data_IF_015008059596
#
_entry.id   IF_015008059596
#
_cell.length_a   1.000
_cell.length_b   1.000
_cell.length_c   1.000
_cell.angle_alpha   90.00
_cell.angle_beta   90.00
_cell.angle_gamma   90.00
#
_symmetry.space_group_name_H-M   'P 1'
#
loop_
_entity.id
_entity.type
_entity.pdbx_description
1 polymer ?
#
# COMPACT_ATOMS: atom_id res chain seq x y z
N UNK A 1 20.37 -18.52 -18.09
CA UNK A 1 19.23 -17.68 -18.51
C UNK A 1 17.60 -18.60 -18.39
N UNK A 2 17.23 -18.09 -17.06
CA UNK A 2 16.07 -18.87 -16.76
C UNK A 2 15.25 -18.35 -16.73
N UNK A 3 13.60 -18.15 -17.37
CA UNK A 3 12.73 -16.85 -17.57
C UNK A 3 12.14 -17.99 -16.68
N UNK A 4 11.78 -17.00 -15.38
CA UNK A 4 10.26 -18.09 -14.70
C UNK A 4 9.39 -17.29 -15.25
N UNK A 5 8.57 -17.91 -16.29
CA UNK A 5 6.73 -17.67 -16.41
C UNK A 5 5.92 -17.71 -15.34
N UNK A 6 5.17 -16.28 -15.08
CA UNK A 6 4.70 -16.13 -13.84
C UNK A 6 3.10 -16.52 -15.11
N UNK A 7 2.77 -17.67 -14.01
CA UNK A 7 0.95 -18.19 -14.25
C UNK A 7 0.12 -17.47 -14.11
N UNK A 8 -0.76 -16.89 -14.72
CA UNK A 8 -2.24 -15.98 -14.36
C UNK A 8 -3.13 -17.12 -13.36
N UNK A 9 -2.81 -16.85 -12.13
CA UNK A 9 -3.63 -17.95 -11.69
C UNK A 9 -3.15 -17.52 -9.95
N UNK A 10 -1.93 -17.90 -10.03
CA UNK A 10 -0.85 -18.37 -8.59
C UNK A 10 -1.18 -16.97 -7.24
N UNK A 11 -1.94 -16.53 -7.06
CA UNK A 11 -2.18 -15.93 -6.02
C UNK A 11 -1.20 -16.22 -4.45
N UNK A 12 0.26 -16.62 -4.63
CA UNK A 12 0.72 -16.97 -4.29
C UNK A 12 1.65 -15.44 -3.12
N UNK A 13 1.79 -14.55 -3.79
CA UNK A 13 2.16 -13.03 -4.00
C UNK A 13 2.26 -12.81 -2.52
N UNK A 14 0.89 -12.72 -1.59
CA UNK A 14 0.87 -12.94 -0.49
C UNK A 14 0.37 -13.12 0.70
N UNK A 15 1.34 -14.13 1.23
CA UNK A 15 0.78 -14.80 2.22
C UNK A 15 2.14 -14.08 3.30
N UNK A 16 1.74 -12.61 4.18
CA UNK A 16 2.08 -12.40 5.14
C UNK A 16 1.73 -13.32 6.15
N UNK A 17 2.62 -14.69 6.37
CA UNK A 17 1.60 -15.48 7.59
C UNK A 17 2.25 -15.27 9.31
N UNK A 18 3.26 -13.87 9.38
CA UNK A 18 3.81 -13.54 10.35
C UNK A 18 3.75 -12.12 10.56
N UNK A 19 3.82 -11.48 11.53
CA UNK A 19 3.81 -10.02 11.58
C UNK A 19 4.97 -9.28 10.84
N UNK A 20 4.86 -8.37 9.64
CA UNK A 20 5.88 -7.55 8.99
C UNK A 20 6.79 -7.30 10.28
N UNK A 21 8.07 -7.04 10.07
CA UNK A 21 8.98 -6.65 10.86
C UNK A 21 9.05 -5.29 10.30
N UNK A 22 9.11 -4.05 11.49
CA UNK A 22 9.24 -3.11 11.11
C UNK A 22 10.73 -2.07 10.43
N UNK A 23 11.76 -3.17 10.81
CA UNK A 23 13.24 -2.70 10.44
C UNK A 23 13.14 -3.05 8.92
N UNK A 24 12.36 -3.57 8.44
CA UNK A 24 12.69 -3.84 6.94
C UNK A 24 11.45 -3.27 6.60
N UNK A 25 10.72 -1.81 7.30
CA UNK A 25 9.75 -0.88 6.24
C UNK A 25 10.64 0.01 4.99
N UNK A 26 11.54 0.26 5.05
CA UNK A 26 12.65 0.50 3.34
C UNK A 26 11.92 -0.23 1.99
N UNK A 27 11.91 -2.04 2.50
CA UNK A 27 11.07 -2.29 1.60
C UNK A 27 10.05 -1.79 1.07
N UNK A 28 9.23 -1.82 1.94
CA UNK A 28 7.73 -1.17 1.47
C UNK A 28 7.96 -0.04 0.29
N UNK A 29 8.84 0.68 0.67
CA UNK A 29 9.06 2.29 -0.23
C UNK A 29 10.04 1.75 -1.68
N UNK A 30 10.64 0.49 -1.53
CA UNK A 30 11.33 0.11 -2.74
C UNK A 30 10.18 0.78 -4.51
N UNK A 31 10.76 1.17 -5.20
CA UNK A 31 10.41 1.90 -6.76
C UNK A 31 10.20 0.56 -7.42
N UNK A 32 10.69 -0.43 -7.17
CA UNK A 32 10.27 -1.47 -8.21
C UNK A 32 8.96 -1.92 -7.50
N UNK A 33 8.82 -1.76 -6.15
CA UNK A 33 7.17 -2.18 -5.79
C UNK A 33 6.21 -1.47 -6.76
N UNK A 34 6.10 0.27 -7.17
CA UNK A 34 5.44 0.55 -7.80
C UNK A 34 5.31 0.29 -9.36
N UNK A 35 6.22 -0.16 -9.77
CA UNK A 35 6.34 -0.64 -11.09
C UNK A 35 5.12 -1.43 -11.62
N UNK A 36 4.65 -2.56 -10.69
CA UNK A 36 3.54 -3.46 -10.55
C UNK A 36 2.39 -2.98 -9.80
N UNK A 37 2.29 -2.27 -8.83
CA UNK A 37 1.36 -1.40 -8.16
C UNK A 37 1.59 0.41 -7.91
N UNK A 38 1.48 0.76 -9.26
CA UNK A 38 2.01 2.59 -9.01
C UNK A 38 0.73 2.98 -8.17
N UNK A 39 1.47 4.17 -7.21
CA UNK A 39 -0.05 4.57 -6.29
C UNK A 39 -1.26 5.25 -7.21
N UNK A 40 -0.35 6.38 -7.66
CA UNK A 40 -1.58 7.34 -8.02
C UNK A 40 -2.66 6.51 -9.20
N UNK A 41 -1.90 5.40 -9.59
CA UNK A 41 -3.23 4.15 -10.37
C UNK A 41 -4.22 3.11 -9.58
N UNK A 42 -3.50 2.78 -8.20
CA UNK A 42 -4.41 2.66 -7.19
C UNK A 42 -5.63 3.24 -6.52
N UNK A 43 -5.07 5.00 -6.67
CA UNK A 43 -6.00 6.11 -6.18
C UNK A 43 -7.18 6.56 -7.41
N UNK A 44 -6.75 5.89 -8.59
CA UNK A 44 -7.64 6.18 -9.83
C UNK A 44 -8.71 4.85 -9.77
N UNK A 45 -8.21 3.89 -9.57
CA UNK A 45 -9.06 2.95 -9.85
C UNK A 45 -10.04 2.26 -8.59
N UNK A 46 -9.75 2.91 -7.11
CA UNK A 46 -10.42 2.82 -6.09
C UNK A 46 -12.04 3.58 -6.18
N UNK A 47 -12.25 4.42 -7.13
CA UNK A 47 -13.19 5.32 -7.42
C UNK A 47 -13.84 5.28 -5.95
N UNK A 48 -13.21 6.40 -5.06
CA UNK A 48 -13.96 6.67 -3.68
C UNK A 48 -14.86 7.75 -4.13
N UNK A 49 -16.57 7.55 -3.69
CA UNK A 49 -16.77 9.02 -4.08
C UNK A 49 -16.83 10.18 -3.29
N UNK A 50 -16.59 11.29 -3.88
CA UNK A 50 -17.00 12.59 -3.08
C UNK A 50 -17.15 12.83 -1.88
N UNK A 51 -16.49 13.26 -0.79
CA UNK A 51 -16.91 13.30 0.78
C UNK A 51 -16.68 11.66 0.96
N UNK A 52 -16.30 10.93 0.19
CA UNK A 52 -16.35 9.59 1.05
C UNK A 52 -15.50 9.24 2.17
N UNK A 53 -15.51 8.19 2.61
CA UNK A 53 -14.66 7.73 3.30
C UNK A 53 -13.75 6.71 2.82
N UNK A 54 -12.40 6.51 3.17
CA UNK A 54 -11.50 5.28 2.99
C UNK A 54 -10.70 5.18 4.19
N UNK A 55 -10.00 3.63 4.68
CA UNK A 55 -9.32 2.80 5.45
C UNK A 55 -8.37 1.97 4.37
N UNK A 56 -6.90 2.75 5.20
CA UNK A 56 -5.86 2.17 4.50
C UNK A 56 -5.31 0.72 5.73
N UNK A 57 -5.72 -0.32 5.11
CA UNK A 57 -5.20 -1.23 6.13
C UNK A 57 -4.04 -1.90 6.32
N UNK A 58 -3.30 -1.86 7.15
CA UNK A 58 -1.85 -1.81 7.18
C UNK A 58 -1.06 -0.75 6.09
N UNK A 59 -1.63 0.48 6.74
CA UNK A 59 -0.66 1.36 6.47
C UNK A 59 0.86 1.71 5.90
N UNK A 60 1.56 0.85 6.86
CA UNK A 60 2.62 0.68 6.65
C UNK A 60 3.20 1.99 7.11
N UNK A 61 4.41 2.25 5.64
CA UNK A 61 5.14 3.90 6.03
C UNK A 61 4.60 5.07 5.20
N UNK A 62 3.02 4.42 4.72
CA UNK A 62 1.96 5.28 4.20
C UNK A 62 1.78 5.58 2.92
N UNK A 63 2.66 4.70 2.14
CA UNK A 63 2.65 5.28 0.56
C UNK A 63 1.33 5.19 0.01
N UNK A 64 0.55 4.99 0.08
CA UNK A 64 -1.03 4.52 -0.63
C UNK A 64 -2.15 5.78 0.21
N UNK A 65 -2.23 5.59 1.22
CA UNK A 65 -2.99 6.65 2.41
C UNK A 65 -2.61 8.41 1.72
N UNK A 66 -1.39 8.37 1.92
CA UNK A 66 -0.74 9.63 1.71
C UNK A 66 -1.07 10.13 0.38
N UNK A 67 -0.60 9.17 -0.46
CA UNK A 67 -0.88 9.71 -1.75
C UNK A 67 -2.78 9.57 -2.37
N UNK A 68 -2.86 8.98 -1.63
CA UNK A 68 -4.23 9.01 -2.00
C UNK A 68 -4.87 10.81 -1.03
N UNK A 69 -4.88 10.99 0.23
CA UNK A 69 -5.29 11.93 0.27
C UNK A 69 -4.42 13.09 -0.13
N UNK A 70 -3.49 13.45 -1.02
CA UNK A 70 -3.08 14.19 -1.82
C UNK A 70 -3.55 14.32 -3.17
N UNK A 71 -3.90 13.51 -3.69
CA UNK A 71 -4.98 13.19 -4.67
C UNK A 71 -6.43 13.74 -4.67
N UNK A 72 -7.07 12.84 -3.57
CA UNK A 72 -8.41 13.52 -3.27
C UNK A 72 -8.58 14.25 -2.13
N UNK A 73 -8.43 15.28 -1.84
CA UNK A 73 -8.62 16.54 -0.60
C UNK A 73 -9.71 16.19 -0.75
N UNK A 74 -10.88 15.82 -1.25
CA UNK A 74 -12.45 15.43 -0.87
C UNK A 74 -12.71 14.45 0.02
N UNK A 75 -11.65 13.48 0.27
CA UNK A 75 -11.99 12.09 0.56
C UNK A 75 -11.58 12.28 2.33
N UNK A 76 -12.17 11.61 2.92
CA UNK A 76 -11.46 11.15 4.69
C UNK A 76 -10.24 10.07 4.78
N UNK A 77 -9.19 10.19 4.70
CA UNK A 77 -8.35 9.29 4.72
C UNK A 77 -8.19 8.70 5.96
N UNK A 78 -8.27 7.03 6.56
CA UNK A 78 -7.81 6.92 7.30
C UNK A 78 -6.78 5.85 7.47
N UNK A 79 -5.72 6.16 7.53
CA UNK A 79 -3.99 5.17 7.87
C UNK A 79 -4.32 4.88 8.93
N UNK A 80 -4.44 3.13 8.53
CA UNK A 80 -4.55 2.44 9.82
C UNK A 80 -3.53 0.90 9.89
N UNK A 81 -2.50 1.21 11.10
CA UNK A 81 -1.89 0.14 10.93
C UNK A 81 -1.61 -0.83 12.72
N UNK A 82 -1.68 -1.87 12.95
CA UNK A 82 -2.12 -2.57 14.20
C UNK A 82 -0.55 -2.10 14.87
N UNK A 83 0.89 -1.85 14.17
CA UNK A 83 1.90 -1.54 14.67
C UNK A 83 2.34 -0.15 15.09
N UNK A 84 2.60 0.49 16.31
CA UNK A 84 2.83 1.42 16.66
C UNK A 84 4.64 1.96 15.82
N UNK A 85 5.23 0.91 15.96
CA UNK A 85 6.05 1.29 15.32
C UNK A 85 6.13 1.98 13.81
N UNK A 86 4.98 1.00 12.78
CA UNK A 86 5.03 1.74 11.41
C UNK A 86 4.06 2.75 11.08
N UNK A 87 3.41 3.37 12.52
CA UNK A 87 2.29 4.40 12.54
C UNK A 87 3.73 5.56 12.76
N UNK A 88 4.74 5.31 13.56
CA UNK A 88 5.65 6.30 13.55
C UNK A 88 6.46 6.61 12.67
N UNK A 89 6.77 6.05 11.51
CA UNK A 89 7.23 5.84 10.11
C UNK A 89 5.80 6.56 8.83
N UNK A 90 5.06 6.80 9.03
CA UNK A 90 4.28 7.67 7.98
C UNK A 90 4.92 9.03 7.64
N UNK A 91 5.01 9.25 6.43
CA UNK A 91 5.45 10.08 6.08
C UNK A 91 5.30 10.44 4.54
#
# INVERSE_FOLDING_TARGET
>A
MNHHLHEPGDRHGARQPERFDPQRAAHLDDPARFKYLPPSEVVRMLDVPPAGKLVDFGAGTGTYAIELARMRPDVEVTALDEQPEMLNLLR
#
